data_IF_372730869945
#
_entry.id   IF_372730869945
#
_cell.length_a   1.000
_cell.length_b   1.000
_cell.length_c   1.000
_cell.angle_alpha   90.00
_cell.angle_beta   90.00
_cell.angle_gamma   90.00
#
_symmetry.space_group_name_H-M   'P 1'
#
loop_
_entity.id
_entity.type
_entity.pdbx_description
1 polymer ?
#
# COMPACT_ATOMS: atom_id res chain seq x y z
N UNK A 1 -2.59 -8.39 -22.82
CA UNK A 1 -1.26 -7.64 -21.73
C UNK A 1 -1.35 -6.43 -21.09
N UNK A 2 -2.21 -6.63 -19.60
CA UNK A 2 -2.03 -5.39 -18.42
C UNK A 2 -1.03 -6.03 -17.74
N UNK A 3 0.57 -5.55 -18.01
CA UNK A 3 0.85 -5.51 -16.31
C UNK A 3 0.83 -4.24 -15.56
N UNK A 4 0.29 -5.29 -14.85
CA UNK A 4 0.42 -4.15 -13.27
C UNK A 4 1.98 -4.48 -12.53
N UNK A 5 2.63 -3.51 -13.04
CA UNK A 5 3.67 -3.73 -12.13
C UNK A 5 3.87 -2.35 -11.34
N UNK A 6 3.68 -2.58 -9.78
CA UNK A 6 3.56 -1.37 -8.67
C UNK A 6 5.37 -0.80 -8.73
N UNK A 7 5.15 0.42 -9.36
CA UNK A 7 6.17 1.22 -8.63
C UNK A 7 6.62 1.38 -7.27
N UNK A 8 7.45 0.33 -7.07
CA UNK A 8 8.02 0.55 -5.11
C UNK A 8 9.03 1.32 -5.21
N UNK A 9 8.83 2.37 -4.11
CA UNK A 9 9.48 3.62 -3.34
C UNK A 9 9.84 3.30 -1.70
N UNK A 10 11.06 3.26 -1.47
CA UNK A 10 11.46 2.32 -0.26
C UNK A 10 11.84 3.91 0.38
N UNK A 11 11.45 3.79 1.82
CA UNK A 11 11.72 5.20 2.87
C UNK A 11 13.24 5.17 3.17
N UNK A 12 13.56 6.40 2.07
CA UNK A 12 15.35 6.68 2.59
C UNK A 12 15.23 7.76 4.04
N UNK A 13 15.54 7.38 4.82
CA UNK A 13 16.10 7.85 6.17
C UNK A 13 16.23 9.42 6.61
N UNK A 14 16.51 10.36 5.73
CA UNK A 14 16.61 11.54 5.61
C UNK A 14 15.45 12.19 4.57
N UNK A 15 14.76 11.90 3.85
CA UNK A 15 13.81 12.32 2.91
C UNK A 15 12.75 13.48 3.50
N UNK A 16 12.35 14.23 2.64
CA UNK A 16 11.73 15.30 2.74
C UNK A 16 10.32 14.98 1.87
N UNK A 17 9.33 15.33 1.56
CA UNK A 17 8.20 15.44 0.42
C UNK A 17 9.04 16.11 -0.66
N UNK A 18 10.20 16.69 -0.80
CA UNK A 18 10.63 17.15 -2.24
C UNK A 18 11.70 16.10 -2.85
N UNK A 19 12.26 15.37 -1.79
CA UNK A 19 13.14 14.13 -2.25
C UNK A 19 11.88 12.95 -2.81
N UNK A 20 11.17 12.87 -2.50
CA UNK A 20 9.44 11.74 -3.07
C UNK A 20 9.16 12.62 -3.99
N UNK A 21 9.04 13.88 -4.53
CA UNK A 21 8.51 14.73 -5.38
C UNK A 21 9.61 14.41 -6.60
N UNK A 22 10.84 14.48 -6.57
CA UNK A 22 11.78 13.76 -7.54
C UNK A 22 12.26 12.54 -7.96
N UNK A 23 11.59 11.70 -6.95
CA UNK A 23 11.65 10.64 -7.18
C UNK A 23 10.71 9.60 -7.74
N UNK A 24 9.57 9.91 -8.07
CA UNK A 24 8.52 10.53 -8.83
C UNK A 24 8.30 10.84 -9.71
N UNK A 25 9.05 11.90 -9.96
CA UNK A 25 9.50 12.65 -11.60
C UNK A 25 10.07 11.69 -12.31
N UNK A 26 11.31 11.10 -11.31
CA UNK A 26 12.44 10.66 -12.54
C UNK A 26 11.71 8.94 -12.56
N UNK A 27 10.74 8.16 -11.74
CA UNK A 27 10.54 7.02 -11.90
C UNK A 27 10.09 7.23 -13.58
N UNK A 28 8.81 8.04 -13.28
CA UNK A 28 7.71 8.08 -14.64
C UNK A 28 8.58 8.87 -15.37
N UNK A 29 9.57 9.48 -15.56
CA UNK A 29 10.71 9.53 -16.59
C UNK A 29 11.19 8.25 -17.28
N UNK A 30 11.43 7.64 -16.58
CA UNK A 30 12.23 6.36 -16.88
C UNK A 30 11.10 5.35 -17.38
N UNK A 31 10.06 5.38 -16.95
CA UNK A 31 8.82 4.72 -17.68
C UNK A 31 8.73 4.76 -19.17
N UNK A 32 8.44 6.41 -18.93
CA UNK A 32 8.03 7.01 -20.42
C UNK A 32 9.55 6.41 -21.15
N UNK A 33 10.69 6.77 -20.80
CA UNK A 33 11.43 6.86 -21.10
C UNK A 33 11.72 5.38 -22.65
N UNK A 34 11.43 4.18 -21.40
CA UNK A 34 11.25 2.49 -21.82
C UNK A 34 10.44 2.12 -22.19
N UNK A 35 9.38 3.01 -22.49
CA UNK A 35 7.72 2.47 -22.83
C UNK A 35 7.40 3.04 -24.57
N UNK A 36 8.06 4.39 -24.45
CA UNK A 36 8.12 5.20 -25.49
C UNK A 36 6.44 6.13 -25.26
N UNK A 37 5.94 5.92 -24.18
CA UNK A 37 4.30 6.42 -23.88
C UNK A 37 4.95 7.10 -22.26
N UNK A 38 4.08 8.46 -22.57
CA UNK A 38 3.55 9.14 -21.65
C UNK A 38 2.78 8.68 -20.21
N UNK A 39 3.60 9.02 -19.46
CA UNK A 39 2.69 8.35 -17.97
C UNK A 39 1.97 9.21 -18.00
N UNK A 40 0.27 8.86 -17.61
CA UNK A 40 -0.86 9.78 -17.61
C UNK A 40 -1.56 9.48 -16.52
N UNK A 41 -2.19 10.55 -15.93
CA UNK A 41 -2.62 9.70 -14.70
C UNK A 41 -4.38 10.22 -15.13
N UNK A 42 -5.62 9.36 -14.95
CA UNK A 42 -6.91 9.49 -15.54
C UNK A 42 -7.58 10.61 -14.89
N UNK A 43 -7.17 11.37 -13.05
CA UNK A 43 -7.76 12.61 -12.78
C UNK A 43 -7.56 13.56 -13.25
N UNK A 44 -6.27 13.34 -13.90
CA UNK A 44 -5.57 14.44 -14.57
C UNK A 44 -5.96 15.07 -15.90
N UNK A 45 -5.54 13.89 -16.92
CA UNK A 45 -5.78 13.43 -18.60
C UNK A 45 -7.10 12.99 -18.74
N UNK A 46 -7.83 12.18 -18.12
CA UNK A 46 -8.91 11.42 -18.57
C UNK A 46 -8.74 10.22 -18.84
N UNK A 47 -7.31 9.69 -18.95
CA UNK A 47 -6.91 8.32 -18.79
C UNK A 47 -5.36 8.19 -18.52
N UNK A 48 -5.58 7.07 -18.31
CA UNK A 48 -4.08 6.46 -17.74
C UNK A 48 -4.02 5.79 -16.39
N UNK A 49 -2.98 5.82 -15.50
CA UNK A 49 -2.91 5.29 -14.29
C UNK A 49 -4.23 5.80 -12.92
N UNK A 50 -4.90 4.75 -12.94
CA UNK A 50 -6.03 5.57 -12.21
C UNK A 50 -6.36 5.35 -10.51
N UNK A 51 -5.27 4.68 -10.08
CA UNK A 51 -4.88 5.05 -8.79
C UNK A 51 -3.23 4.41 -8.54
N UNK A 52 -2.49 3.98 -6.96
CA UNK A 52 -1.43 4.01 -6.33
C UNK A 52 -1.50 3.34 -5.32
N UNK A 53 -1.09 2.13 -4.99
CA UNK A 53 -0.76 1.61 -3.80
C UNK A 53 0.47 2.22 -2.91
N UNK A 54 0.02 2.75 -1.73
CA UNK A 54 1.12 3.30 -0.87
C UNK A 54 1.16 2.63 0.58
N UNK A 55 1.92 2.99 1.24
CA UNK A 55 2.42 2.33 2.23
C UNK A 55 1.98 2.99 3.79
N UNK A 56 1.32 4.19 3.16
CA UNK A 56 1.20 5.62 4.27
C UNK A 56 1.78 5.94 4.72
N UNK A 57 2.96 6.51 4.15
CA UNK A 57 4.33 7.08 4.65
C UNK A 57 3.77 8.66 4.26
N UNK A 58 3.30 9.43 5.40
CA UNK A 58 3.06 11.02 4.76
C UNK A 58 4.28 11.91 4.09
N UNK A 59 5.37 11.68 4.16
CA UNK A 59 6.31 12.07 3.16
C UNK A 59 6.05 11.87 1.40
N UNK A 60 6.03 10.49 1.42
CA UNK A 60 6.22 9.72 0.05
C UNK A 60 4.45 10.11 -0.47
N UNK A 61 3.09 10.02 0.12
CA UNK A 61 2.15 10.46 -0.11
C UNK A 61 2.37 12.02 -0.24
N UNK A 62 2.81 12.39 0.03
CA UNK A 62 2.87 14.63 -0.02
C UNK A 62 3.89 14.79 -1.18
N UNK A 63 4.95 13.66 -1.54
CA UNK A 63 5.67 14.25 -2.27
C UNK A 63 5.07 13.09 -3.52
N UNK A 64 4.39 12.27 -3.91
CA UNK A 64 3.19 12.28 -4.87
C UNK A 64 2.30 13.36 -5.29
N UNK A 65 1.80 13.52 -4.28
CA UNK A 65 0.67 14.72 -4.73
C UNK A 65 1.47 16.21 -5.20
N UNK A 66 2.92 16.47 -4.78
CA UNK A 66 3.48 17.77 -5.39
C UNK A 66 3.98 17.47 -6.18
N UNK A 67 3.82 16.05 -6.65
CA UNK A 67 4.57 15.81 -8.43
C UNK A 67 3.27 16.27 -9.46
N UNK A 68 2.45 15.35 -8.65
CA UNK A 68 0.86 15.40 -9.15
C UNK A 68 0.54 17.06 -9.94
N UNK A 69 0.60 18.16 -8.54
CA UNK A 69 0.37 19.25 -8.78
C UNK A 69 1.24 19.97 -10.09
N UNK A 70 2.40 19.12 -10.03
CA UNK A 70 3.26 19.90 -10.93
C UNK A 70 3.36 19.46 -12.35
N UNK A 71 2.35 18.82 -12.93
CA UNK A 71 2.31 18.19 -14.16
C UNK A 71 0.17 18.32 -14.37
N UNK A 72 -0.38 19.19 -13.52
CA UNK A 72 -1.56 19.05 -14.07
C UNK A 72 -1.87 20.86 -14.23
N UNK A 73 -2.32 20.63 -15.46
CA UNK A 73 -2.47 22.26 -15.83
C UNK A 73 -3.65 22.75 -15.60
N UNK A 74 -4.26 21.66 -14.85
CA UNK A 74 -5.78 23.00 -13.71
C UNK A 74 -5.47 23.80 -12.44
N UNK A 75 -3.95 23.36 -12.28
CA UNK A 75 -3.53 23.49 -11.22
C UNK A 75 -4.63 23.15 -9.79
N UNK A 76 -5.13 22.19 -9.88
CA UNK A 76 -5.76 21.54 -8.21
C UNK A 76 -4.55 21.13 -7.64
N UNK A 77 -4.89 21.35 -6.22
CA UNK A 77 -4.05 21.11 -5.25
C UNK A 77 -3.57 19.50 -4.73
N UNK A 78 -2.59 19.52 -4.26
CA UNK A 78 -1.64 18.10 -3.45
C UNK A 78 -3.36 17.53 -2.74
N UNK A 79 -3.56 17.66 -1.49
CA UNK A 79 -4.86 17.18 -1.37
C UNK A 79 -5.74 16.76 -2.40
N UNK A 80 -6.03 17.08 -3.33
CA UNK A 80 -7.01 16.87 -4.21
C UNK A 80 -6.66 15.51 -5.31
N UNK A 81 -5.65 15.78 -5.71
CA UNK A 81 -4.59 14.67 -6.10
C UNK A 81 -4.53 13.24 -5.15
N UNK A 82 -4.35 13.38 -4.11
CA UNK A 82 -4.22 12.39 -3.17
C UNK A 82 -5.04 12.02 -3.10
N UNK A 83 -6.63 12.53 -2.93
CA UNK A 83 -7.59 11.71 -2.89
C UNK A 83 -8.16 11.18 -3.97
N UNK A 84 -7.89 11.64 -5.13
CA UNK A 84 -8.05 10.63 -6.79
C UNK A 84 -7.34 9.81 -7.03
N UNK A 85 -6.27 9.48 -6.25
CA UNK A 85 -5.11 8.27 -6.59
C UNK A 85 -4.80 7.27 -5.88
N UNK A 86 -4.61 7.95 -3.80
CA UNK A 86 -4.39 7.05 -3.12
C UNK A 86 -4.78 6.37 -2.57
N UNK A 87 -4.56 4.82 -2.39
CA UNK A 87 -5.01 3.57 -1.80
C UNK A 87 -3.76 2.83 -0.59
N UNK A 88 -4.54 3.15 0.51
CA UNK A 88 -3.21 2.77 1.25
C UNK A 88 -3.17 1.52 1.75
N UNK A 89 -2.16 0.62 1.97
CA UNK A 89 -2.02 -0.88 2.48
C UNK A 89 -2.61 -1.11 3.67
N UNK A 90 -3.22 -2.76 3.35
CA UNK A 90 -4.15 -2.57 4.65
C UNK A 90 -3.03 -3.02 6.10
N UNK A 91 -2.50 -4.07 5.24
CA UNK A 91 -1.15 -4.73 6.19
C UNK A 91 -0.33 -3.27 6.92
N UNK A 92 -0.05 -2.71 6.36
CA UNK A 92 0.45 -0.88 7.22
C UNK A 92 -0.44 -0.70 7.84
N UNK A 93 -1.92 -0.74 7.60
CA UNK A 93 -2.99 -0.47 8.19
C UNK A 93 -3.08 -1.12 9.67
N UNK A 94 -3.14 -2.24 9.36
CA UNK A 94 -3.48 -3.23 10.65
C UNK A 94 -2.24 -3.13 11.75
N UNK A 95 -1.15 -3.16 11.04
CA UNK A 95 0.36 -3.23 11.62
C UNK A 95 0.80 -2.13 12.71
N UNK A 96 -0.32 -0.93 12.45
CA UNK A 96 -0.35 0.22 12.63
C UNK A 96 -1.49 0.19 14.00
N UNK A 97 -2.32 -0.55 13.96
CA UNK A 97 -3.46 -0.08 15.34
C UNK A 97 -2.84 -1.72 16.23
N UNK A 98 -2.05 -2.94 15.87
CA UNK A 98 -1.36 -3.27 17.17
C UNK A 98 -0.26 -2.83 17.49
N UNK A 99 0.36 -1.78 16.98
CA UNK A 99 1.17 -0.74 17.83
C UNK A 99 0.73 0.48 18.53
N UNK A 100 -0.61 0.61 18.41
CA UNK A 100 -1.20 1.58 18.95
C UNK A 100 -1.80 0.85 20.43
N UNK A 101 -2.52 0.13 20.36
CA UNK A 101 -3.62 -0.69 20.75
C UNK A 101 -2.88 -1.78 21.74
N UNK A 102 -1.41 -1.92 21.63
CA UNK A 102 -1.11 -3.16 22.55
C UNK A 102 -1.53 -4.70 22.40
N UNK A 103 -0.41 -5.83 23.10
CA UNK A 103 -0.80 -7.06 23.09
C UNK A 103 -1.73 -7.32 24.08
N UNK A 104 -2.14 -6.79 24.84
CA UNK A 104 -3.43 -7.27 26.08
C UNK A 104 -4.67 -6.78 26.08
N UNK A 105 -5.37 -6.01 25.12
CA UNK A 105 -6.44 -5.00 24.94
C UNK A 105 -7.09 -5.31 23.92
N UNK A 106 -6.40 -5.89 22.80
CA UNK A 106 -6.83 -5.94 21.68
C UNK A 106 -7.96 -5.86 20.76
N UNK A 107 -8.79 -7.34 21.17
CA UNK A 107 -9.52 -7.69 20.06
C UNK A 107 -11.06 -6.98 20.05
N UNK A 108 -11.66 -5.90 21.12
CA UNK A 108 -12.74 -5.22 20.59
C UNK A 108 -12.31 -3.93 20.19
N UNK A 109 -11.41 -3.22 20.73
CA UNK A 109 -11.18 -1.58 19.81
C UNK A 109 -10.28 -1.81 18.72
N UNK A 110 -9.22 -3.01 18.91
CA UNK A 110 -9.00 -3.18 17.57
C UNK A 110 -10.04 -3.32 16.23
N UNK A 111 -10.87 -4.50 16.53
CA UNK A 111 -12.30 -4.57 15.97
C UNK A 111 -12.94 -3.07 14.89
N UNK A 112 -12.86 -2.28 16.16
CA UNK A 112 -13.57 -0.88 16.17
C UNK A 112 -13.06 -0.22 14.84
N UNK A 113 -11.46 0.15 15.47
CA UNK A 113 -10.79 0.36 14.64
C UNK A 113 -10.31 0.01 13.02
N UNK A 114 -10.54 -0.89 13.12
CA UNK A 114 -10.61 -2.05 11.50
C UNK A 114 -12.01 -1.37 10.59
N UNK A 115 -13.08 -1.54 11.51
CA UNK A 115 -14.12 -0.97 10.79
C UNK A 115 -14.09 0.26 10.12
N UNK A 116 -12.98 1.14 10.28
CA UNK A 116 -13.53 2.50 9.70
C UNK A 116 -12.58 1.77 7.43
N UNK A 117 -12.39 0.54 7.53
CA UNK A 117 -11.97 0.20 6.51
C UNK A 117 -13.41 -0.18 5.39
N UNK A 118 -14.40 -0.55 6.06
CA UNK A 118 -15.82 -1.16 5.67
C UNK A 118 -17.06 -0.11 5.97
N UNK A 119 -16.69 1.00 6.77
CA UNK A 119 -17.59 1.98 6.45
C UNK A 119 -18.59 2.08 4.80
N UNK A 120 -20.06 2.70 5.13
CA UNK A 120 -20.46 2.09 3.86
C UNK A 120 -21.17 4.06 3.53
N UNK A 121 -20.30 4.90 4.26
CA UNK A 121 -20.71 6.27 3.54
C UNK A 121 -19.42 7.02 4.53
N UNK A 122 -19.24 8.07 4.22
CA UNK A 122 -18.10 9.27 4.34
C UNK A 122 -18.37 9.69 5.82
N UNK A 123 -19.85 9.59 6.14
CA UNK A 123 -20.48 10.31 7.34
C UNK A 123 -20.51 9.25 8.34
N UNK A 124 -20.53 8.08 8.25
CA UNK A 124 -20.09 7.08 8.98
C UNK A 124 -18.77 6.88 9.30
N UNK A 125 -17.69 6.71 8.61
CA UNK A 125 -16.58 7.00 8.88
C UNK A 125 -16.35 8.05 9.64
N UNK A 126 -16.43 9.03 9.15
CA UNK A 126 -16.34 10.32 10.14
C UNK A 126 -16.41 10.20 11.78
N UNK A 127 -17.48 9.85 11.40
CA UNK A 127 -18.88 9.52 12.88
C UNK A 127 -17.67 8.60 13.49
N UNK A 128 -17.39 7.24 13.00
CA UNK A 128 -16.76 6.47 13.70
C UNK A 128 -15.67 6.68 14.35
N UNK A 129 -14.75 7.97 13.51
CA UNK A 129 -13.64 8.26 14.48
C UNK A 129 -13.78 9.65 15.01
N UNK A 130 -15.31 10.22 15.42
CA UNK A 130 -15.34 10.83 16.36
C UNK A 130 -15.90 9.61 17.72
N UNK A 131 -16.35 8.65 17.59
CA UNK A 131 -17.05 7.92 18.42
C UNK A 131 -16.16 7.29 19.32
N UNK A 132 -14.06 6.88 18.43
CA UNK A 132 -13.19 6.18 18.90
C UNK A 132 -12.98 7.45 19.62
N UNK A 133 -12.62 8.47 19.18
CA UNK A 133 -11.59 9.87 20.27
C UNK A 133 -12.33 10.12 21.30
N UNK A 134 -13.47 10.15 21.13
CA UNK A 134 -14.52 10.86 22.41
C UNK A 134 -14.67 9.38 23.75
N UNK A 135 -14.51 7.96 23.34
CA UNK A 135 -14.57 7.14 24.22
C UNK A 135 -13.93 6.19 23.91
N UNK A 136 -12.59 6.46 23.42
CA UNK A 136 -11.41 5.51 23.82
C UNK A 136 -10.17 6.22 25.07
N UNK A 137 -9.65 5.27 25.88
CA UNK A 137 -8.87 6.45 26.85
C UNK A 137 -7.22 5.95 26.51
N UNK A 138 -6.80 5.25 25.68
CA UNK A 138 -5.36 5.13 25.23
C UNK A 138 -5.16 6.51 24.58
N UNK A 139 -4.47 7.51 24.97
CA UNK A 139 -4.02 8.26 24.02
C UNK A 139 -3.07 7.60 22.31
N UNK A 140 -2.58 6.57 22.47
CA UNK A 140 -1.87 6.14 21.21
C UNK A 140 -3.19 6.18 20.43
N UNK A 141 -4.23 5.52 20.74
CA UNK A 141 -5.71 4.94 20.03
C UNK A 141 -5.96 6.48 19.42
N UNK A 142 -6.52 7.30 20.34
CA UNK A 142 -6.94 8.46 19.94
C UNK A 142 -6.29 9.37 19.32
N UNK A 143 -4.29 9.42 19.33
CA UNK A 143 -3.41 10.04 18.25
C UNK A 143 -3.70 9.74 17.20
N UNK A 144 -3.88 8.12 16.96
CA UNK A 144 -3.83 7.39 15.41
C UNK A 144 -5.19 7.52 14.96
N UNK A 145 -5.90 7.80 15.70
CA UNK A 145 -7.69 8.04 14.59
C UNK A 145 -7.77 9.58 14.57
N UNK A 146 -6.86 10.08 15.28
CA UNK A 146 -7.04 11.45 14.78
C UNK A 146 -6.21 11.79 13.34
N UNK A 147 -5.50 11.07 13.18
CA UNK A 147 -4.34 10.90 11.86
C UNK A 147 -5.24 10.07 10.72
N UNK A 148 -6.10 8.67 11.07
CA UNK A 148 -6.63 8.44 10.59
C UNK A 148 -8.20 9.30 10.01
N UNK A 149 -8.55 10.41 10.71
CA UNK A 149 -9.78 11.23 10.09
C UNK A 149 -8.94 12.39 9.45
N UNK A 150 -7.92 11.86 8.96
CA UNK A 150 -7.26 13.28 7.85
C UNK A 150 -7.73 12.72 6.63
N UNK A 151 -8.48 13.61 6.01
CA UNK A 151 -9.31 13.16 4.35
C UNK A 151 -7.94 12.68 3.71
N UNK A 152 -6.66 13.20 3.33
CA UNK A 152 -5.91 12.71 2.41
C UNK A 152 -5.48 11.34 3.50
N UNK A 153 -5.83 10.90 4.13
CA UNK A 153 -5.73 9.57 4.48
C UNK A 153 -6.73 8.99 4.42
N UNK A 154 -8.49 9.39 4.87
CA UNK A 154 -9.00 8.71 4.96
C UNK A 154 -9.54 8.00 3.61
N UNK A 155 -8.88 8.91 2.45
CA UNK A 155 -9.29 8.84 1.14
C UNK A 155 -8.63 7.42 0.27
N UNK A 156 -7.82 7.35 1.15
CA UNK A 156 -7.51 5.66 0.62
C UNK A 156 -7.39 4.37 1.36
N UNK A 157 -7.97 4.71 2.48
CA UNK A 157 -8.51 3.85 3.59
C UNK A 157 -10.06 3.30 3.39
N UNK A 158 -10.89 4.14 2.63
CA UNK A 158 -12.00 3.96 2.44
C UNK A 158 -12.51 4.51 1.38
N UNK A 159 -13.04 3.80 0.45
CA UNK A 159 -13.93 3.73 -0.80
C UNK A 159 -14.75 5.39 -0.84
N UNK A 160 -15.74 5.57 -0.08
CA UNK A 160 -16.65 6.51 0.20
C UNK A 160 -15.78 7.78 0.55
N UNK A 161 -14.70 7.81 1.37
CA UNK A 161 -13.58 8.77 1.49
C UNK A 161 -12.85 9.28 0.29
N UNK A 162 -13.32 8.45 -0.70
CA UNK A 162 -11.98 8.50 -2.12
C UNK A 162 -12.84 9.66 -3.26
N UNK A 163 -11.77 10.15 -4.09
CA UNK A 163 -12.52 10.79 -5.09
C UNK A 163 -12.01 10.09 -6.79
N UNK A 164 -11.43 8.59 -6.31
CA UNK A 164 -11.48 7.33 -7.52
C UNK A 164 -12.57 6.93 -7.75
N UNK A 165 -12.99 7.27 -8.98
CA UNK A 165 -14.68 6.64 -9.37
C UNK A 165 -14.70 5.37 -8.70
N UNK A 166 -16.03 5.12 -8.19
CA UNK A 166 -16.86 3.50 -7.91
C UNK A 166 -17.76 3.75 -9.14
N UNK A 167 -17.92 2.31 -9.15
CA UNK A 167 -19.37 1.42 -10.08
C UNK A 167 -20.64 2.44 -8.76
N UNK A 168 -21.76 2.76 -9.54
CA UNK A 168 -22.93 3.28 -9.36
C UNK A 168 -22.68 5.04 -8.41
N UNK A 169 -22.03 5.61 -8.85
CA UNK A 169 -21.29 7.05 -8.11
C UNK A 169 -21.69 7.75 -9.04
N UNK A 170 -22.68 8.77 -8.77
CA UNK A 170 -23.55 9.74 -9.93
C UNK A 170 -23.37 9.48 -11.67
N UNK A 171 -23.97 8.68 -11.37
CA UNK A 171 -24.48 7.82 -12.63
C UNK A 171 -23.09 8.01 -13.71
N UNK A 172 -22.00 7.18 -13.19
CA UNK A 172 -21.03 6.74 -13.39
C UNK A 172 -21.07 4.96 -14.34
N UNK A 173 -20.95 4.80 -15.61
CA UNK A 173 -21.14 3.61 -16.14
C UNK A 173 -20.12 2.83 -15.81
N UNK A 174 -19.07 2.47 -14.67
CA UNK A 174 -18.27 1.79 -14.39
C UNK A 174 -18.11 0.62 -14.16
N UNK A 175 -17.33 -0.38 -14.80
CA UNK A 175 -17.69 -1.77 -14.78
C UNK A 175 -16.65 -2.57 -13.85
N UNK A 176 -15.86 -1.20 -13.50
CA UNK A 176 -15.37 -2.28 -12.10
C UNK A 176 -14.85 -0.93 -11.21
N UNK A 177 -14.78 -1.46 -10.05
CA UNK A 177 -14.47 -0.99 -9.01
C UNK A 177 -13.14 -0.73 -8.79
N UNK A 178 -12.48 0.41 -9.22
CA UNK A 178 -11.12 -0.18 -9.18
C UNK A 178 -10.20 0.23 -7.52
N UNK A 179 -11.29 0.78 -6.65
CA UNK A 179 -10.90 0.61 -5.44
C UNK A 179 -10.75 -0.22 -4.59
N UNK A 180 -11.31 -1.17 -4.57
CA UNK A 180 -11.91 -2.78 -4.05
C UNK A 180 -10.58 -3.38 -5.22
N UNK A 181 -10.38 -3.38 -6.27
CA UNK A 181 -9.87 -4.01 -7.34
C UNK A 181 -7.98 -3.80 -6.72
N UNK A 182 -7.78 -2.56 -6.54
CA UNK A 182 -6.30 -2.31 -6.38
C UNK A 182 -5.91 -2.65 -4.49
N UNK A 183 -7.20 -2.28 -3.73
CA UNK A 183 -7.11 -2.81 -2.38
C UNK A 183 -7.03 -4.60 -2.10
N UNK A 184 -7.44 -5.14 -2.64
CA UNK A 184 -7.57 -6.68 -2.74
C UNK A 184 -6.25 -7.37 -3.17
N UNK A 185 -4.99 -5.86 -3.87
CA UNK A 185 -3.60 -6.83 -4.13
C UNK A 185 -2.42 -5.87 -3.23
N UNK A 186 -2.96 -5.00 -2.59
CA UNK A 186 -2.22 -4.12 -1.37
C UNK A 186 -1.09 -5.34 -1.05
N UNK A 187 -1.62 -6.85 -0.67
CA UNK A 187 -0.62 -7.90 -0.22
C UNK A 187 0.43 -8.18 -1.31
N UNK A 188 0.01 -8.26 -2.85
CA UNK A 188 1.08 -8.99 -3.57
C UNK A 188 2.24 -7.32 -3.32
N UNK A 189 2.22 -6.14 -3.20
CA UNK A 189 3.19 -5.25 -2.88
C UNK A 189 4.01 -5.26 -1.85
N UNK A 190 3.62 -5.66 -0.54
CA UNK A 190 4.19 -6.38 0.48
C UNK A 190 5.11 -7.39 0.42
N UNK A 191 4.28 -8.03 -0.18
CA UNK A 191 5.47 -9.66 -0.19
C UNK A 191 6.49 -9.31 -1.28
N UNK A 192 6.53 -8.26 -2.28
CA UNK A 192 7.62 -8.04 -3.21
C UNK A 192 8.53 -7.25 -1.93
N UNK A 193 7.75 -6.60 -1.48
CA UNK A 193 9.42 -5.74 -0.25
C UNK A 193 9.28 -6.25 0.40
N UNK A 194 8.69 -7.51 1.20
CA UNK A 194 9.41 -8.30 2.41
C UNK A 194 10.45 -9.51 1.79
N UNK A 195 10.30 -9.71 0.12
CA UNK A 195 11.03 -10.25 -1.16
C UNK A 195 12.48 -9.63 -1.29
N UNK A 196 12.47 -8.19 -1.10
CA UNK A 196 13.62 -7.34 -0.84
C UNK A 196 14.25 -7.52 -0.15
N UNK A 197 14.15 -8.01 1.48
CA UNK A 197 15.00 -7.91 2.41
C UNK A 197 15.47 -9.29 2.45
N UNK A 198 15.26 -9.96 1.72
CA UNK A 198 16.35 -11.47 1.55
C UNK A 198 17.26 -10.80 0.20
N UNK A 199 17.75 -9.87 0.19
CA UNK A 199 19.17 -9.65 -0.73
C UNK A 199 19.81 -8.58 0.90
N UNK A 200 19.12 -8.26 1.67
CA UNK A 200 19.83 -7.64 2.62
C UNK A 200 19.06 -6.34 2.86
N UNK A 201 19.26 -5.28 4.27
CA UNK A 201 18.82 -4.31 4.46
C UNK A 201 19.48 -2.99 4.37
N UNK A 202 19.24 -2.33 3.67
CA UNK A 202 20.39 -0.52 3.96
C UNK A 202 21.30 -0.94 2.77
N UNK A 203 21.14 -1.55 1.54
CA UNK A 203 21.83 -0.93 0.48
C UNK A 203 22.15 0.12 0.39
N UNK A 204 23.32 0.37 -0.78
CA UNK A 204 23.58 1.68 -1.14
C UNK A 204 22.57 1.59 -2.43
N UNK A 205 22.26 2.79 -3.03
CA UNK A 205 21.76 2.71 -4.12
C UNK A 205 21.43 2.30 -4.99
N UNK A 206 22.79 2.09 -5.84
CA UNK A 206 22.84 0.90 -6.90
C UNK A 206 23.01 -0.53 -6.42
N UNK A 207 23.45 -1.24 -5.43
CA UNK A 207 22.83 -2.29 -4.30
C UNK A 207 21.37 -2.80 -4.35
N UNK A 208 21.11 -1.69 -4.20
CA UNK A 208 19.17 -1.61 -4.23
C UNK A 208 18.54 -2.13 -5.69
N UNK A 209 19.25 -1.12 -6.62
CA UNK A 209 18.49 -1.24 -7.99
C UNK A 209 19.08 -2.82 -8.81
N UNK A 210 20.33 -3.33 -8.26
CA UNK A 210 20.79 -4.56 -9.11
C UNK A 210 19.81 -5.47 -8.26
N UNK A 211 19.76 -5.35 -6.99
CA UNK A 211 19.16 -6.46 -6.55
C UNK A 211 17.56 -6.84 -6.57
N UNK A 212 16.93 -5.40 -6.92
CA UNK A 212 15.53 -5.59 -7.52
C UNK A 212 14.92 -5.52 -8.92
N UNK A 213 16.24 -5.48 -9.67
CA UNK A 213 16.46 -6.04 -10.87
C UNK A 213 16.39 -7.57 -10.62
N UNK A 214 17.38 -8.23 -10.07
CA UNK A 214 17.50 -9.51 -10.08
C UNK A 214 16.25 -10.44 -9.52
N UNK A 215 15.67 -9.68 -8.78
CA UNK A 215 13.75 -9.51 -8.31
C UNK A 215 12.79 -9.93 -9.14
N UNK A 216 12.81 -8.77 -9.60
CA UNK A 216 11.97 -8.55 -10.86
C UNK A 216 12.67 -9.43 -12.09
N UNK A 217 13.12 -10.07 -12.31
CA UNK A 217 13.42 -11.10 -13.28
C UNK A 217 13.35 -12.43 -12.61
N UNK A 218 13.73 -13.11 -11.87
CA UNK A 218 13.02 -14.06 -10.77
C UNK A 218 11.42 -14.11 -10.79
N UNK A 219 10.73 -13.34 -10.39
CA UNK A 219 9.66 -12.87 -10.58
C UNK A 219 8.69 -12.79 -11.45
N UNK A 220 9.09 -12.54 -13.03
CA UNK A 220 9.34 -12.87 -14.35
C UNK A 220 9.52 -14.24 -14.59
N UNK A 221 10.74 -15.41 -14.58
CA UNK A 221 10.50 -16.54 -14.79
C UNK A 221 10.01 -17.45 -14.29
N UNK A 222 9.58 -16.85 -13.15
CA UNK A 222 8.44 -17.63 -12.17
C UNK A 222 7.17 -17.64 -12.25
N UNK A 223 6.84 -16.25 -13.12
CA UNK A 223 5.16 -15.89 -14.04
C UNK A 223 5.77 -16.71 -15.22
N UNK A 224 5.94 -16.98 -15.83
CA UNK A 224 6.59 -17.55 -17.56
C UNK A 224 6.30 -19.37 -16.97
N UNK A 225 7.19 -19.61 -15.97
CA UNK A 225 7.52 -21.42 -15.20
C UNK A 225 5.81 -21.85 -14.85
N UNK A 226 4.96 -20.72 -14.42
CA UNK A 226 3.46 -20.84 -14.21
C UNK A 226 2.73 -21.32 -15.52
N UNK A 227 2.62 -20.16 -16.37
CA UNK A 227 2.17 -19.86 -17.06
C UNK A 227 2.32 -20.63 -18.44
N UNK A 228 3.54 -21.38 -18.57
CA UNK A 228 3.98 -22.48 -19.61
C UNK A 228 3.68 -23.74 -19.56
N UNK A 229 3.97 -24.33 -18.07
CA UNK A 229 4.22 -25.48 -17.53
C UNK A 229 3.62 -25.62 -16.53
N UNK A 230 2.66 -25.07 -16.34
CA UNK A 230 1.73 -24.68 -14.49
C UNK A 230 2.48 -25.12 -13.26
N UNK A 231 3.81 -25.03 -13.54
CA UNK A 231 4.82 -25.63 -12.20
C UNK A 231 4.08 -24.06 -11.25
N UNK A 232 4.24 -24.74 -10.06
CA UNK A 232 3.28 -23.64 -8.85
C UNK A 232 4.93 -23.69 -7.76
N UNK A 233 5.10 -22.99 -8.13
CA UNK A 233 6.37 -22.44 -6.59
C UNK A 233 6.07 -22.99 -5.37
N UNK A 234 6.23 -24.25 -4.86
CA UNK A 234 5.90 -24.66 -3.75
C UNK A 234 7.40 -24.27 -2.46
N UNK A 235 6.55 -23.37 -1.18
CA UNK A 235 7.65 -23.42 -0.20
C UNK A 235 7.47 -24.69 0.63
N UNK A 236 6.98 -25.73 0.40
CA UNK A 236 6.80 -27.11 0.74
C UNK A 236 7.70 -28.29 -0.13
N UNK A 237 8.49 -29.13 0.48
CA UNK A 237 9.00 -30.25 0.05
C UNK A 237 8.00 -31.28 -0.15
N UNK A 238 7.97 -32.18 -1.20
CA UNK A 238 7.03 -33.18 -1.35
C UNK A 238 7.28 -34.40 0.17
N UNK A 239 8.18 -33.91 0.69
CA UNK A 239 8.45 -34.74 2.13
C UNK A 239 7.86 -33.97 3.11
N UNK A 240 7.01 -35.17 3.25
CA UNK A 240 5.83 -34.37 5.05
C UNK A 240 6.81 -34.88 6.09
N UNK A 241 7.97 -35.36 6.61
CA UNK A 241 8.86 -35.32 7.80
C UNK A 241 9.34 -34.12 7.26
N UNK A 242 10.04 -33.32 6.56
CA UNK A 242 10.48 -32.35 6.45
C UNK A 242 9.74 -31.19 6.35
N UNK A 243 8.26 -31.30 5.87
CA UNK A 243 7.66 -30.13 6.59
C UNK A 243 7.15 -30.27 7.57
N UNK A 244 6.42 -31.11 8.28
CA UNK A 244 6.07 -31.33 9.76
C UNK A 244 7.46 -30.85 10.51
N UNK A 245 8.41 -31.29 10.53
CA UNK A 245 9.50 -30.53 11.32
C UNK A 245 10.10 -29.21 11.58
N UNK A 246 9.43 -28.49 9.85
CA UNK A 246 9.65 -27.15 9.99
C UNK A 246 8.84 -26.08 10.53
N UNK A 247 7.42 -27.24 10.33
CA UNK A 247 6.26 -26.68 11.56
C UNK A 247 6.29 -26.41 12.86
N UNK A 248 6.91 -27.79 13.76
CA UNK A 248 6.95 -27.77 14.86
C UNK A 248 8.52 -26.55 15.42
N UNK A 249 9.42 -26.69 14.39
CA UNK A 249 10.94 -25.35 14.84
C UNK A 249 10.17 -23.85 14.62
N UNK A 250 8.90 -23.60 14.14
CA UNK A 250 8.34 -22.14 13.94
C UNK A 250 6.97 -22.41 15.06
N UNK A 251 6.27 -23.16 15.25
CA UNK A 251 5.71 -23.08 16.50
C UNK A 251 6.72 -23.15 18.14
N UNK A 252 7.55 -23.91 18.00
CA UNK A 252 8.41 -23.92 18.83
C UNK A 252 9.85 -22.90 19.35
N UNK A 253 9.84 -21.63 18.21
CA UNK A 253 10.37 -20.28 18.12
C UNK A 253 9.02 -19.46 18.93
N UNK A 254 7.89 -19.72 18.77
CA UNK A 254 6.51 -19.33 19.94
C UNK A 254 6.72 -18.85 20.78
N UNK A 255 7.26 -19.96 21.38
CA UNK A 255 7.10 -19.91 22.55
C UNK A 255 8.33 -19.65 23.76
N UNK A 256 9.41 -19.04 22.62
CA UNK A 256 11.01 -19.29 23.55
C UNK A 256 11.32 -17.69 22.98
N UNK A 257 10.16 -16.68 22.87
CA UNK A 257 10.88 -15.45 22.60
C UNK A 257 10.88 -14.65 23.97
N UNK A 258 11.79 -14.70 24.86
CA UNK A 258 11.55 -13.92 26.66
C UNK A 258 11.70 -12.29 26.03
N UNK A 259 11.06 -11.45 26.12
CA UNK A 259 10.99 -10.21 26.19
C UNK A 259 11.96 -9.69 26.16
N UNK A 260 13.19 -8.73 25.72
CA UNK A 260 14.06 -7.67 25.94
C UNK A 260 13.48 -6.83 25.10
#
# INVERSE_FOLDING_TARGET
MRSYLPPFFTDMGKEDPAGYRRLFQRAFEVVSQLTGKQVRFRHIHGGGINALGLDMDTKQTKGLGLYLESIDPEGRSVSCHIQNIAIYCRVHFLRNIEQAVGKRKAQEVSGRMVSLLDCQSKEDYFHLCELLIERESNPKVIDWVKHKRNPDIACGLNKFCSLIPYPGQHGEDLEVDIFEKLRNHTNAAEQTHNKSYAFGRRQTLLQGVVSGRKLDIRDIDQHKARSDYGIRHAYRTDDMEANYSRQQMREGNIIDSPGK
#
